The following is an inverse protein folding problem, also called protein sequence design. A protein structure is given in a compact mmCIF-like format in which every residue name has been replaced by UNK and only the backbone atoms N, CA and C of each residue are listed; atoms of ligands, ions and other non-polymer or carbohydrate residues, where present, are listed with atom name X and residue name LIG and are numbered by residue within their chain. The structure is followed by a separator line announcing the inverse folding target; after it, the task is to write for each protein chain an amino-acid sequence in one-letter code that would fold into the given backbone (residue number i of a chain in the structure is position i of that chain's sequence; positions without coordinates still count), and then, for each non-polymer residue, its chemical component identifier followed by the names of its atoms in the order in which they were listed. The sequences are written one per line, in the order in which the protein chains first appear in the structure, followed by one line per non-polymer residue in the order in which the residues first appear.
data_IF_995806813210
#
_entry.id   IF_995806813210
#
_cell.length_a   1.000
_cell.length_b   1.000
_cell.length_c   1.000
_cell.angle_alpha   90.00
_cell.angle_beta   90.00
_cell.angle_gamma   90.00
#
_symmetry.space_group_name_H-M   'P 1'
#
loop_
_entity.id
_entity.type
_entity.pdbx_description
1 polymer ?
#
# COMPACT_ATOMS: atom_id res chain seq x y z
N UNK A 1 12.41 23.73 -16.79
CA UNK A 1 11.76 22.56 -16.81
C UNK A 1 13.03 21.76 -16.99
N UNK A 2 12.90 20.79 -15.69
CA UNK A 2 14.09 19.63 -15.63
C UNK A 2 12.89 18.64 -16.10
N UNK A 3 13.19 17.85 -17.18
CA UNK A 3 12.50 16.58 -17.88
C UNK A 3 12.75 15.26 -16.60
N UNK A 4 11.73 15.12 -15.86
CA UNK A 4 11.93 13.89 -15.16
C UNK A 4 12.38 12.62 -16.00
N UNK A 5 13.18 11.87 -16.16
CA UNK A 5 13.56 10.89 -16.29
C UNK A 5 12.25 10.09 -17.05
N UNK A 6 11.78 9.86 -17.94
CA UNK A 6 10.75 8.60 -18.24
C UNK A 6 11.11 7.62 -17.20
N UNK A 7 9.87 7.70 -16.27
CA UNK A 7 9.54 6.30 -15.67
C UNK A 7 9.05 5.32 -16.82
N UNK A 8 9.52 4.18 -16.66
CA UNK A 8 9.12 2.93 -17.19
C UNK A 8 7.89 2.21 -17.32
N UNK A 9 6.98 2.76 -18.85
CA UNK A 9 5.72 2.39 -18.34
C UNK A 9 5.59 1.12 -17.39
N UNK A 10 4.35 0.90 -16.58
CA UNK A 10 3.87 -0.66 -16.06
C UNK A 10 4.51 -1.80 -16.66
N UNK A 11 4.14 -1.27 -17.88
CA UNK A 11 4.03 -2.70 -18.58
C UNK A 11 5.35 -3.13 -19.00
N UNK A 12 6.28 -2.40 -19.15
CA UNK A 12 7.95 -2.76 -19.30
C UNK A 12 8.35 -3.52 -17.55
N UNK A 13 7.78 -2.44 -16.74
CA UNK A 13 8.33 -2.62 -15.04
C UNK A 13 8.19 -4.47 -14.88
N UNK A 14 6.87 -5.23 -15.41
CA UNK A 14 6.31 -6.52 -15.48
C UNK A 14 7.29 -7.98 -16.37
N UNK A 15 7.46 -6.95 -17.39
CA UNK A 15 7.92 -7.94 -18.45
C UNK A 15 9.70 -8.29 -18.32
N UNK A 16 10.49 -7.67 -17.78
CA UNK A 16 12.00 -7.52 -17.21
C UNK A 16 12.15 -8.59 -16.26
N UNK A 17 10.97 -8.86 -15.53
CA UNK A 17 11.52 -9.64 -13.88
C UNK A 17 11.33 -11.04 -14.09
N UNK A 18 11.81 -11.64 -12.87
CA UNK A 18 11.80 -13.44 -12.62
C UNK A 18 10.46 -13.41 -12.34
N UNK A 19 9.49 -14.45 -13.27
CA UNK A 19 7.91 -14.56 -12.88
C UNK A 19 7.63 -15.39 -12.08
N UNK A 20 6.56 -15.38 -11.14
CA UNK A 20 6.15 -16.29 -10.10
C UNK A 20 4.87 -16.20 -10.05
N UNK A 21 3.81 -16.89 -11.15
CA UNK A 21 3.03 -16.95 -11.53
C UNK A 21 1.94 -18.84 -10.93
N UNK A 22 0.76 -18.18 -10.92
CA UNK A 22 -0.07 -18.96 -10.49
C UNK A 22 0.26 -19.86 -8.99
N UNK A 23 1.14 -19.20 -7.71
CA UNK A 23 1.13 -20.18 -6.98
C UNK A 23 0.78 -19.81 -5.39
N UNK A 24 0.54 -20.96 -4.87
CA UNK A 24 0.26 -20.83 -3.21
C UNK A 24 1.57 -20.81 -2.60
N UNK A 25 1.49 -19.11 -2.06
CA UNK A 25 3.13 -19.56 -1.05
C UNK A 25 2.77 -19.74 0.57
N UNK A 26 3.08 -20.15 0.86
CA UNK A 26 3.16 -20.58 2.35
C UNK A 26 4.19 -20.82 3.76
N UNK A 27 4.17 -20.62 4.78
CA UNK A 27 5.10 -20.39 5.45
C UNK A 27 5.94 -19.24 5.90
N UNK A 28 6.50 -19.11 7.24
CA UNK A 28 6.87 -17.70 6.98
C UNK A 28 8.22 -17.53 6.31
N UNK A 29 8.14 -16.09 5.69
CA UNK A 29 9.34 -16.08 4.97
C UNK A 29 9.67 -16.49 3.56
N UNK A 30 8.03 -16.52 3.51
CA UNK A 30 8.33 -17.74 1.75
C UNK A 30 8.56 -17.30 0.52
N UNK A 31 9.53 -15.79 0.61
CA UNK A 31 9.97 -15.10 -0.44
C UNK A 31 10.75 -14.11 0.17
N UNK A 32 11.45 -14.49 1.48
CA UNK A 32 12.34 -13.44 2.04
C UNK A 32 13.75 -12.16 1.58
N UNK A 33 13.60 -11.58 1.06
CA UNK A 33 14.85 -10.93 0.35
C UNK A 33 14.21 -11.21 -0.87
N UNK A 34 13.36 -11.20 -1.93
CA UNK A 34 12.95 -11.08 -3.07
C UNK A 34 13.13 -10.10 -3.85
N UNK A 35 14.07 -10.11 -4.75
CA UNK A 35 14.75 -8.98 -5.49
C UNK A 35 14.03 -9.49 -7.10
N UNK A 36 13.64 -8.37 -7.79
CA UNK A 36 13.22 -8.18 -9.05
C UNK A 36 12.88 -9.26 -9.56
N UNK A 37 11.62 -9.15 -8.77
CA UNK A 37 10.36 -10.29 -9.13
C UNK A 37 8.91 -9.61 -9.77
N UNK A 38 8.49 -10.27 -10.38
CA UNK A 38 6.94 -10.05 -10.72
C UNK A 38 6.26 -11.70 -10.21
N UNK A 39 5.01 -10.81 -9.67
CA UNK A 39 4.48 -11.82 -8.75
C UNK A 39 3.18 -11.98 -9.23
N UNK A 40 1.95 -12.75 -9.76
CA UNK A 40 1.36 -12.61 -10.98
C UNK A 40 0.09 -14.04 -10.19
N UNK A 41 -1.30 -13.40 -10.03
CA UNK A 41 -2.28 -14.71 -10.25
C UNK A 41 -2.08 -15.96 -8.71
N UNK A 42 -1.12 -15.15 -7.68
CA UNK A 42 -0.76 -15.68 -6.40
C UNK A 42 -1.68 -15.29 -5.58
N UNK A 43 -1.24 -16.55 -4.34
CA UNK A 43 -1.79 -16.40 -3.09
C UNK A 43 -0.91 -16.49 -2.05
N UNK A 44 -0.39 -15.37 -1.07
CA UNK A 44 0.33 -15.85 0.01
C UNK A 44 -0.67 -16.29 0.76
N UNK A 45 -0.62 -16.83 1.38
CA UNK A 45 -1.84 -18.00 2.56
C UNK A 45 -0.88 -17.68 3.85
N UNK A 46 -0.56 -19.12 5.11
CA UNK A 46 -0.18 -18.90 6.07
C UNK A 46 1.39 -18.44 6.18
N UNK A 47 1.52 -17.71 6.61
CA UNK A 47 3.17 -17.31 6.47
C UNK A 47 3.74 -16.05 7.39
N UNK A 48 3.94 -15.72 8.29
CA UNK A 48 4.59 -14.21 8.94
C UNK A 48 5.54 -13.63 8.03
N UNK A 49 5.66 -12.15 7.49
CA UNK A 49 6.36 -11.38 6.73
C UNK A 49 7.49 -11.93 5.16
N UNK A 50 6.15 -12.56 4.55
CA UNK A 50 6.70 -13.39 3.16
C UNK A 50 7.60 -12.85 1.82
N UNK A 51 7.42 -11.06 2.29
CA UNK A 51 7.86 -10.70 1.30
C UNK A 51 9.68 -9.28 2.37
N UNK A 52 9.71 -10.08 3.19
CA UNK A 52 10.35 -9.22 4.52
C UNK A 52 11.99 -8.45 3.46
N UNK A 53 12.21 -7.30 3.49
CA UNK A 53 13.54 -6.66 2.34
C UNK A 53 13.67 -6.92 1.43
N UNK A 54 12.18 -7.35 1.05
CA UNK A 54 11.94 -7.14 -0.33
C UNK A 54 12.34 -6.38 -1.28
N UNK A 55 13.08 -6.03 -2.46
CA UNK A 55 13.38 -5.45 -3.26
C UNK A 55 12.88 -5.03 -4.93
N UNK A 56 12.42 -3.95 -5.81
CA UNK A 56 11.49 -4.40 -7.20
C UNK A 56 10.74 -4.83 -7.04
N UNK A 57 9.62 -4.80 -6.59
CA UNK A 57 8.74 -6.44 -6.39
C UNK A 57 7.60 -5.74 -7.30
N UNK A 58 7.05 -6.42 -8.61
CA UNK A 58 5.83 -6.32 -9.42
C UNK A 58 4.69 -7.16 -9.01
N UNK A 59 3.66 -7.06 -8.51
CA UNK A 59 2.60 -7.80 -7.96
C UNK A 59 1.47 -7.14 -8.24
N UNK A 60 0.71 -8.35 -8.97
CA UNK A 60 -0.61 -8.27 -9.50
C UNK A 60 -1.30 -9.16 -9.37
N UNK A 61 -3.04 -9.47 -9.62
CA UNK A 61 -4.06 -10.30 -9.26
C UNK A 61 -3.29 -11.58 -8.37
N UNK A 62 -3.17 -10.69 -6.75
CA UNK A 62 -2.65 -11.52 -5.85
C UNK A 62 -3.71 -10.82 -4.62
N UNK A 63 -3.59 -11.97 -4.08
CA UNK A 63 -4.06 -11.88 -2.27
C UNK A 63 -3.31 -12.57 -1.29
N UNK A 64 -3.07 -11.38 -0.39
CA UNK A 64 -2.54 -11.56 0.79
C UNK A 64 -3.55 -12.16 1.97
N UNK A 65 -3.14 -13.09 2.43
CA UNK A 65 -4.04 -13.32 4.05
C UNK A 65 -3.42 -13.24 4.92
N UNK A 66 -2.17 -13.33 5.33
CA UNK A 66 -1.56 -13.19 6.23
C UNK A 66 -0.58 -11.79 6.78
N UNK A 67 0.13 -11.64 7.87
CA UNK A 67 0.30 -10.78 8.25
C UNK A 67 1.42 -10.47 7.63
N UNK A 68 2.20 -9.06 7.89
CA UNK A 68 3.59 -8.19 7.85
C UNK A 68 4.14 -8.64 5.87
N UNK A 69 3.36 -8.72 5.24
CA UNK A 69 4.24 -9.21 3.67
C UNK A 69 5.05 -8.09 3.18
N UNK A 70 4.92 -6.91 3.50
CA UNK A 70 5.67 -5.93 2.73
C UNK A 70 6.20 -5.21 3.72
N UNK A 71 7.14 -5.70 4.57
CA UNK A 71 8.31 -5.03 5.94
C UNK A 71 9.37 -4.77 5.41
N UNK A 72 9.99 -3.57 4.98
CA UNK A 72 11.33 -3.41 5.12
C UNK A 72 11.51 -3.02 3.47
N UNK A 73 10.54 -3.19 2.41
CA UNK A 73 10.40 -3.63 1.18
C UNK A 73 10.65 -1.87 0.67
N UNK A 74 11.38 -1.97 -0.78
CA UNK A 74 12.34 -1.07 -1.50
C UNK A 74 11.62 -1.13 -2.61
N UNK A 75 11.20 0.08 -3.45
CA UNK A 75 10.14 -0.13 -4.30
C UNK A 75 9.58 -0.81 -4.58
N UNK A 76 8.22 -1.30 -4.41
CA UNK A 76 7.25 -1.73 -5.14
C UNK A 76 5.73 -1.60 -5.85
N UNK A 77 5.16 -2.46 -6.71
CA UNK A 77 4.26 -2.04 -7.97
C UNK A 77 3.19 -2.91 -7.19
N UNK A 78 2.16 -2.69 -6.88
CA UNK A 78 1.21 -3.21 -6.52
C UNK A 78 -0.27 -2.86 -7.09
N UNK A 79 -1.15 -3.89 -7.82
CA UNK A 79 -2.05 -3.61 -9.03
C UNK A 79 -3.02 -4.65 -8.82
N UNK A 80 -4.71 -4.44 -8.92
CA UNK A 80 -5.33 -5.59 -8.49
C UNK A 80 -5.24 -6.45 -7.28
N UNK A 81 -4.88 -6.10 -6.21
CA UNK A 81 -4.52 -7.05 -5.27
C UNK A 81 -5.92 -6.60 -4.43
N UNK A 82 -5.66 -7.83 -3.03
CA UNK A 82 -6.69 -8.15 -2.10
C UNK A 82 -6.26 -8.28 -0.88
N UNK A 83 -5.99 -7.68 0.14
CA UNK A 83 -5.38 -7.91 1.58
C UNK A 83 -6.57 -8.12 2.37
N UNK A 84 -6.82 -9.54 2.94
CA UNK A 84 -7.65 -10.02 3.65
C UNK A 84 -7.60 -9.30 4.75
N UNK A 85 -8.56 -9.72 6.09
CA UNK A 85 -8.88 -9.20 7.25
C UNK A 85 -7.17 -9.61 8.61
N UNK A 86 -6.89 -10.59 7.52
CA UNK A 86 -5.64 -10.92 8.67
C UNK A 86 -4.43 -10.27 7.99
N UNK A 87 -4.38 -9.88 7.14
CA UNK A 87 -3.61 -9.53 6.09
C UNK A 87 -2.80 -7.95 7.10
N UNK A 88 -2.61 -8.20 8.79
CA UNK A 88 -2.39 -7.12 9.33
C UNK A 88 -0.82 -6.64 9.33
N UNK A 89 -0.92 -5.30 9.68
CA UNK A 89 0.46 -4.61 10.03
C UNK A 89 1.02 -4.60 8.26
N UNK A 90 0.52 -4.84 7.33
CA UNK A 90 0.56 -5.35 6.04
C UNK A 90 2.49 -4.83 5.41
N UNK A 91 2.18 -3.25 5.36
CA UNK A 91 3.56 -2.50 4.55
C UNK A 91 4.39 -1.64 5.34
N UNK A 92 5.27 -1.95 6.12
CA UNK A 92 5.86 -1.29 7.57
C UNK A 92 7.29 -1.11 6.93
N UNK A 93 7.93 0.27 7.30
CA UNK A 93 9.02 1.03 6.78
C UNK A 93 9.28 0.56 5.20
N UNK A 94 8.51 0.26 4.53
CA UNK A 94 8.52 0.72 3.19
C UNK A 94 8.94 1.81 2.00
N UNK A 95 9.38 2.11 1.44
CA UNK A 95 10.22 2.94 0.48
C UNK A 95 9.70 2.51 -0.82
N UNK A 96 8.91 3.97 -2.01
CA UNK A 96 8.83 3.73 -2.71
C UNK A 96 8.01 2.98 -3.32
N UNK A 97 6.52 2.87 -3.41
CA UNK A 97 5.57 1.86 -3.51
C UNK A 97 3.90 2.82 -4.16
N UNK A 98 3.98 2.21 -5.15
CA UNK A 98 2.56 1.98 -5.80
C UNK A 98 1.37 1.43 -5.64
N UNK A 99 0.61 1.37 -5.62
CA UNK A 99 -0.55 0.17 -5.44
C UNK A 99 -1.57 0.83 -6.05
N UNK A 100 -2.29 0.48 -7.14
CA UNK A 100 -3.84 0.19 -7.83
C UNK A 100 -4.39 -0.49 -8.14
N UNK A 101 -5.56 -0.34 -8.15
CA UNK A 101 -6.78 -0.93 -8.29
C UNK A 101 -6.87 -2.04 -6.82
N UNK A 102 -6.96 -1.78 -5.69
CA UNK A 102 -6.62 -2.42 -4.64
C UNK A 102 -7.97 -3.08 -3.43
N UNK A 103 -8.14 -3.80 -2.84
CA UNK A 103 -9.35 -3.73 -1.62
C UNK A 103 -8.17 -4.13 -0.79
N UNK A 104 -8.38 -3.10 0.27
CA UNK A 104 -7.82 -3.72 1.77
C UNK A 104 -8.44 -3.67 2.83
N UNK A 105 -8.65 -4.75 3.34
CA UNK A 105 -9.76 -5.82 4.15
C UNK A 105 -8.97 -5.78 5.68
N UNK A 106 -7.73 -5.09 5.72
CA UNK A 106 -7.04 -5.39 7.07
C UNK A 106 -7.14 -3.57 7.83
N UNK A 107 -7.38 -3.88 9.22
CA UNK A 107 -7.69 -2.72 9.96
C UNK A 107 -6.18 -2.08 9.98
N UNK A 108 -5.14 -2.35 10.01
CA UNK A 108 -3.49 -1.85 9.55
C UNK A 108 -2.97 -2.39 9.07
N UNK A 109 -2.19 -1.27 8.46
CA UNK A 109 -1.92 -1.36 6.98
C UNK A 109 -0.94 -0.87 6.48
N UNK A 110 -0.37 0.26 6.34
CA UNK A 110 1.06 1.05 6.30
C UNK A 110 1.43 1.76 7.55
N UNK A 111 2.20 1.87 7.94
CA UNK A 111 3.25 2.26 9.21
C UNK A 111 4.80 2.59 8.34
N UNK A 112 5.26 4.14 8.86
CA UNK A 112 6.56 4.10 8.52
C UNK A 112 7.14 4.14 7.08
N UNK A 113 5.81 4.43 5.97
CA UNK A 113 6.34 4.16 5.14
C UNK A 113 6.46 5.49 4.37
N UNK A 114 7.22 5.68 3.04
CA UNK A 114 7.31 6.80 2.01
C UNK A 114 7.64 6.94 0.81
N UNK A 115 7.06 7.72 0.01
CA UNK A 115 7.00 7.74 -1.19
C UNK A 115 5.52 7.22 -1.91
N UNK A 116 4.62 7.35 -1.12
CA UNK A 116 3.45 6.38 -1.38
C UNK A 116 2.42 6.86 -2.64
N UNK A 117 2.21 6.16 -3.55
CA UNK A 117 1.19 6.40 -4.88
C UNK A 117 -0.01 5.24 -4.67
N UNK A 118 -1.02 5.82 -4.00
CA UNK A 118 -2.05 4.72 -3.86
C UNK A 118 -3.54 5.46 -4.93
N UNK A 119 -4.10 4.67 -5.82
CA UNK A 119 -4.83 5.03 -7.08
C UNK A 119 -5.57 4.07 -7.09
N UNK A 120 -7.22 4.14 -7.12
CA UNK A 120 -8.16 3.14 -6.93
C UNK A 120 -8.16 2.12 -5.85
N UNK A 121 -8.02 2.73 -4.64
CA UNK A 121 -7.65 2.13 -3.34
C UNK A 121 -8.67 2.19 -2.46
N UNK A 122 -9.60 0.91 -2.08
CA UNK A 122 -10.54 1.08 -1.09
C UNK A 122 -10.74 -0.32 0.08
N UNK A 123 -10.32 1.27 1.45
CA UNK A 123 -9.49 0.51 2.76
C UNK A 123 -11.13 0.08 3.27
N UNK A 124 -11.79 -1.27 3.48
CA UNK A 124 -12.74 -1.08 4.25
C UNK A 124 -12.60 -1.00 5.92
N UNK A 125 -11.84 -1.33 6.24
CA UNK A 125 -11.14 -0.77 7.68
C UNK A 125 -10.20 -0.90 7.85
N UNK A 126 -10.34 0.86 8.08
CA UNK A 126 -9.05 1.77 7.81
C UNK A 126 -8.59 1.99 9.52
N UNK A 127 -8.86 1.19 10.23
CA UNK A 127 -9.03 1.40 12.15
C UNK A 127 -7.56 2.16 12.00
N UNK A 128 -6.40 2.08 11.95
CA UNK A 128 -5.21 2.15 12.28
C UNK A 128 -4.41 2.28 10.82
N UNK A 129 -4.52 2.57 9.67
CA UNK A 129 -3.66 3.31 8.54
C UNK A 129 -2.97 4.34 8.17
N UNK A 130 -2.00 4.12 7.29
CA UNK A 130 -0.90 5.20 7.44
C UNK A 130 -0.51 6.11 8.08
N UNK A 131 -0.03 5.35 9.31
CA UNK A 131 0.69 6.20 10.20
C UNK A 131 1.88 6.11 10.35
N UNK A 132 2.41 7.83 10.72
CA UNK A 132 4.08 7.83 10.26
C UNK A 132 4.75 7.48 9.00
N UNK A 133 3.64 8.10 8.01
CA UNK A 133 4.02 8.14 6.78
C UNK A 133 4.38 9.78 6.13
N UNK A 134 5.23 9.37 4.93
CA UNK A 134 5.88 11.13 4.23
C UNK A 134 5.43 10.22 2.57
N UNK A 135 5.40 11.78 1.98
CA UNK A 135 5.09 12.28 0.80
C UNK A 135 3.92 10.91 0.44
N UNK A 136 2.70 10.96 0.96
CA UNK A 136 1.52 10.41 0.65
C UNK A 136 0.90 11.11 -0.61
N UNK A 137 0.42 10.28 -1.79
CA UNK A 137 0.02 10.39 -2.44
C UNK A 137 -1.60 9.75 -2.93
N UNK A 138 -2.49 9.98 -2.57
CA UNK A 138 -3.93 9.18 -2.29
C UNK A 138 -5.00 9.95 -3.80
N UNK A 139 -5.22 9.07 -4.53
CA UNK A 139 -5.99 9.78 -5.78
C UNK A 139 -6.87 8.28 -5.74
N UNK A 140 -8.48 9.16 -5.97
CA UNK A 140 -9.87 7.85 -5.76
C UNK A 140 -9.85 7.13 -4.85
N UNK A 141 -9.61 7.40 -3.67
CA UNK A 141 -9.00 6.69 -2.16
C UNK A 141 -10.73 6.62 -1.23
N UNK A 142 -10.90 5.53 -0.95
CA UNK A 142 -12.36 5.30 0.13
C UNK A 142 -11.64 4.70 1.19
N UNK A 143 -11.98 5.64 3.02
CA UNK A 143 -11.21 4.55 3.80
C UNK A 143 -12.77 4.95 4.62
N UNK A 144 -12.67 3.69 5.80
CA UNK A 144 -14.08 3.47 6.56
C UNK A 144 -13.01 2.83 7.72
N UNK A 145 -13.03 3.50 8.65
CA UNK A 145 -12.22 3.48 10.23
C UNK A 145 -11.45 4.91 10.57
N UNK A 146 -11.10 4.53 12.07
CA UNK A 146 -11.14 5.72 12.91
C UNK A 146 -9.96 6.52 13.14
N UNK A 147 -9.07 6.06 12.73
CA UNK A 147 -7.87 6.82 12.73
C UNK A 147 -6.88 6.97 11.57
N UNK A 148 -7.38 7.44 10.23
CA UNK A 148 -7.04 7.47 8.82
C UNK A 148 -5.72 8.43 8.57
N UNK A 149 -4.48 7.71 8.75
CA UNK A 149 -3.54 9.38 8.65
C UNK A 149 -2.79 9.88 9.27
N UNK A 150 -2.83 9.29 10.90
CA UNK A 150 -2.22 9.86 11.96
C UNK A 150 -0.46 10.49 11.37
N UNK A 151 -0.12 11.38 11.85
CA UNK A 151 1.18 11.84 11.93
C UNK A 151 1.59 11.72 10.79
N UNK A 152 1.25 11.91 9.11
CA UNK A 152 1.59 12.17 7.97
C UNK A 152 2.70 13.62 8.13
N UNK A 153 3.39 13.48 7.09
CA UNK A 153 3.98 14.56 6.53
C UNK A 153 3.79 14.76 4.71
N UNK A 154 3.76 15.93 3.92
CA UNK A 154 3.18 15.66 2.82
C UNK A 154 1.94 15.11 2.03
N UNK A 155 0.96 15.50 2.61
CA UNK A 155 -0.07 14.66 1.72
C UNK A 155 -0.40 15.24 0.90
N UNK A 156 -1.02 14.60 -0.44
CA UNK A 156 -1.62 15.50 -1.73
C UNK A 156 -2.59 14.04 -1.96
N UNK A 157 -4.19 15.23 -1.57
CA UNK A 157 -5.17 14.34 -2.12
C UNK A 157 -6.49 14.17 -2.91
N UNK A 158 -6.76 13.68 -3.71
CA UNK A 158 -7.62 14.05 -4.75
C UNK A 158 -8.92 12.50 -4.99
N UNK A 159 -10.10 12.98 -4.65
CA UNK A 159 -11.18 12.19 -4.86
C UNK A 159 -10.50 11.11 -3.45
N UNK A 160 -10.81 11.58 -2.30
CA UNK A 160 -10.74 11.04 -1.08
C UNK A 160 -12.38 10.95 -0.55
N UNK A 161 -12.48 9.56 -0.01
CA UNK A 161 -13.83 9.59 1.18
C UNK A 161 -13.36 9.19 1.90
N UNK A 162 -13.79 9.25 3.17
CA UNK A 162 -13.31 8.89 4.45
C UNK A 162 -14.65 8.87 5.34
N UNK A 163 -14.66 7.71 5.66
CA UNK A 163 -15.51 7.61 7.01
C UNK A 163 -15.20 6.91 8.34
N UNK A 164 -15.30 8.12 9.64
CA UNK A 164 -14.48 7.53 10.47
C UNK A 164 -14.81 8.46 11.53
N UNK A 165 -13.82 8.40 12.60
CA UNK A 165 -13.73 9.47 13.66
C UNK A 165 -12.25 10.37 13.23
N UNK A 166 -11.11 10.26 12.66
CA UNK A 166 -10.07 10.98 13.10
C UNK A 166 -9.44 10.90 11.46
N UNK A 167 -9.45 12.07 10.79
CA UNK A 167 -8.31 12.06 9.94
C UNK A 167 -7.36 12.79 10.14
N UNK A 168 -6.22 12.37 9.61
CA UNK A 168 -4.69 12.93 9.36
C UNK A 168 -4.39 13.69 10.93
N UNK A 169 -4.95 13.32 11.91
CA UNK A 169 -4.15 13.81 13.23
C UNK A 169 -2.84 13.78 13.67
N UNK A 170 -2.29 14.91 13.99
CA UNK A 170 -0.96 15.62 13.90
C UNK A 170 -0.11 15.30 12.68
N UNK A 171 -0.69 15.85 11.39
CA UNK A 171 -0.05 15.50 10.09
C UNK A 171 -0.02 16.96 9.78
N UNK A 172 1.19 17.19 8.72
CA UNK A 172 1.62 18.49 8.13
C UNK A 172 1.82 18.21 6.98
N UNK A 173 1.43 19.95 6.50
CA UNK A 173 1.57 19.70 4.83
C UNK A 173 0.40 19.05 4.33
N UNK A 174 -1.08 18.90 4.24
CA UNK A 174 -1.81 18.37 3.90
C UNK A 174 -2.73 19.03 3.12
N UNK A 175 -2.54 18.34 1.70
CA UNK A 175 -3.29 19.24 0.66
C UNK A 175 -4.87 18.41 -0.04
N UNK A 176 -5.84 18.48 -0.43
CA UNK A 176 -6.79 18.06 -0.51
C UNK A 176 -8.12 18.67 -1.31
N UNK A 177 -8.09 17.79 -2.28
CA UNK A 177 -9.35 18.03 -3.55
C UNK A 177 -10.16 17.31 -3.91
N UNK A 178 -11.62 17.67 -4.24
CA UNK A 178 -12.40 17.22 -4.73
C UNK A 178 -13.12 15.72 -3.66
N UNK A 179 -12.58 15.86 -2.05
CA UNK A 179 -12.78 14.93 -1.26
C UNK A 179 -14.02 15.15 -0.53
N UNK A 180 -14.23 13.91 0.23
CA UNK A 180 -15.44 13.71 1.15
C UNK A 180 -15.13 13.40 2.81
N UNK A 181 -14.89 14.27 3.50
CA UNK A 181 -14.71 13.53 5.07
C UNK A 181 -15.63 14.15 5.99
N UNK A 182 -16.59 12.76 6.41
CA UNK A 182 -17.54 11.61 7.20
C UNK A 182 -16.88 12.04 8.35
N UNK A 183 -16.11 13.04 9.48
CA UNK A 183 -15.17 12.37 10.22
C UNK A 183 -15.25 13.36 11.31
N UNK A 184 -15.46 13.19 12.64
CA UNK A 184 -15.56 14.28 13.72
C UNK A 184 -14.78 15.38 13.53
N UNK A 185 -13.34 15.01 13.45
CA UNK A 185 -12.03 15.74 13.45
C UNK A 185 -11.47 15.47 12.07
N UNK A 186 -11.08 16.07 11.48
CA UNK A 186 -9.78 16.05 10.21
C UNK A 186 -8.91 17.45 10.80
N UNK A 187 -7.34 16.77 10.17
CA UNK A 187 -6.18 17.72 10.62
C UNK A 187 -5.84 17.88 12.11
#
# INVERSE_FOLDING_TARGET
MTSTPNQPTKEVIFLTKKLINQAKLTGERALFQAHDLHITNSIFEDGESPLKHGQNLAIDHTIFKWKYPLWYTNHATLNHTTWQPEAHAGIWYTQGLTMTHTRVRATKTFRHASDLHLNDVTFSNAGETLWWCQNVQLDNVTATGDYFGMNNENVVANNLTINGNYAFDGSKNIEVHNSTFITHDAF
#
